data_IF_041194734242
#
_entry.id   IF_041194734242
#
_cell.length_a   1.000
_cell.length_b   1.000
_cell.length_c   1.000
_cell.angle_alpha   90.00
_cell.angle_beta   90.00
_cell.angle_gamma   90.00
#
_symmetry.space_group_name_H-M   'P 1'
#
loop_
_entity.id
_entity.type
_entity.pdbx_description
1 polymer ?
#
# COMPACT_ATOMS: atom_id res chain seq x y z
N UNK A 1 13.09 10.09 16.03
CA UNK A 1 14.31 10.03 14.23
C UNK A 1 12.80 8.69 13.97
N UNK A 2 13.06 7.72 13.90
CA UNK A 2 12.40 6.44 13.78
C UNK A 2 10.79 6.39 13.72
N UNK A 3 10.26 7.03 15.04
CA UNK A 3 9.17 6.86 15.28
C UNK A 3 8.33 7.89 14.51
N UNK A 4 9.01 9.10 13.99
CA UNK A 4 8.35 9.69 13.24
C UNK A 4 8.36 9.80 11.90
N UNK A 5 9.10 8.56 11.18
CA UNK A 5 9.08 8.16 9.89
C UNK A 5 8.62 7.01 10.19
N UNK A 6 8.31 6.56 11.20
CA UNK A 6 7.16 5.35 10.96
C UNK A 6 5.85 6.25 10.70
N UNK A 7 5.37 7.20 11.84
CA UNK A 7 3.67 7.88 11.90
C UNK A 7 4.20 8.56 10.42
N UNK A 8 4.97 8.96 9.71
CA UNK A 8 4.82 9.38 8.42
C UNK A 8 4.34 8.40 7.53
N UNK A 9 5.00 7.33 7.57
CA UNK A 9 4.41 5.79 6.51
C UNK A 9 2.91 6.14 7.02
N UNK A 10 2.51 5.77 8.32
CA UNK A 10 1.22 5.60 8.41
C UNK A 10 0.69 6.40 7.92
N UNK A 11 0.53 8.04 8.83
CA UNK A 11 -0.08 9.17 7.54
C UNK A 11 0.08 9.48 6.36
N UNK A 12 0.76 8.77 5.72
CA UNK A 12 1.36 9.40 4.03
C UNK A 12 0.01 7.63 3.59
N UNK A 13 0.23 6.53 3.70
CA UNK A 13 -0.53 6.11 3.58
C UNK A 13 -2.20 5.88 3.50
N UNK A 14 -2.83 6.68 4.85
CA UNK A 14 -3.95 7.64 5.05
C UNK A 14 -4.39 8.42 3.83
N UNK A 15 -3.12 9.11 3.65
CA UNK A 15 -3.10 10.79 2.83
C UNK A 15 -3.42 9.99 1.42
N UNK A 16 -2.70 9.35 1.26
CA UNK A 16 -2.30 8.58 -0.59
C UNK A 16 -3.90 8.02 -0.85
N UNK A 17 -4.42 7.07 0.04
CA UNK A 17 -5.73 6.62 0.46
C UNK A 17 -6.69 7.40 0.34
N UNK A 18 -6.85 8.31 1.22
CA UNK A 18 -7.88 8.99 0.92
C UNK A 18 -7.96 10.30 -0.58
N UNK A 19 -7.08 10.74 -0.71
CA UNK A 19 -6.66 11.57 -1.64
C UNK A 19 -6.85 10.94 -2.84
N UNK A 20 -7.01 9.48 -3.19
CA UNK A 20 -6.95 8.50 -4.34
C UNK A 20 -8.36 8.18 -4.68
N UNK A 21 -9.31 8.00 -2.99
CA UNK A 21 -10.62 7.30 -3.42
C UNK A 21 -11.76 7.74 -4.18
N UNK A 22 -11.91 9.46 -4.46
CA UNK A 22 -12.78 9.36 -5.44
C UNK A 22 -12.66 9.35 -6.91
N UNK A 23 -11.64 9.40 -6.85
CA UNK A 23 -11.38 8.34 -8.45
C UNK A 23 -11.18 7.30 -8.74
N UNK A 24 -11.17 6.02 -7.65
CA UNK A 24 -10.49 4.29 -7.65
C UNK A 24 -11.60 4.13 -8.86
N UNK A 25 -10.79 3.67 -9.36
CA UNK A 25 -11.23 2.67 -10.31
C UNK A 25 -11.79 3.29 -11.90
N UNK A 26 -12.25 4.59 -11.68
CA UNK A 26 -12.30 5.32 -13.00
C UNK A 26 -10.89 5.55 -14.34
N UNK A 27 -11.63 5.20 -14.91
CA UNK A 27 -10.49 5.37 -16.65
C UNK A 27 -10.07 6.57 -16.21
N UNK A 28 -8.53 6.82 -16.26
CA UNK A 28 -8.02 8.13 -16.50
C UNK A 28 -8.78 9.85 -17.66
N UNK A 29 -9.01 9.40 -18.81
CA UNK A 29 -10.08 10.37 -19.30
C UNK A 29 -11.57 10.45 -18.38
N UNK A 30 -12.09 9.91 -17.82
CA UNK A 30 -12.84 10.16 -16.70
C UNK A 30 -12.76 10.39 -15.69
N UNK A 31 -11.47 10.40 -14.66
CA UNK A 31 -10.78 11.69 -13.45
C UNK A 31 -10.72 13.00 -14.53
N UNK A 32 -10.34 13.26 -15.55
CA UNK A 32 -9.56 14.57 -15.82
C UNK A 32 -11.58 14.54 -16.26
N UNK A 33 -12.27 14.61 -16.93
CA UNK A 33 -13.74 15.14 -17.43
C UNK A 33 -14.20 15.20 -16.31
N UNK A 34 -14.07 14.58 -14.96
CA UNK A 34 -15.24 14.92 -13.67
C UNK A 34 -14.75 15.68 -12.90
N UNK A 35 -13.13 15.61 -12.53
CA UNK A 35 -12.40 16.45 -11.41
C UNK A 35 -11.76 17.27 -11.60
N UNK A 36 -11.74 17.03 -13.10
CA UNK A 36 -10.66 18.41 -14.08
C UNK A 36 -9.23 17.79 -13.26
N UNK A 37 -9.07 18.43 -12.13
CA UNK A 37 -7.58 18.16 -11.20
C UNK A 37 -8.11 17.85 -9.85
N UNK A 38 -7.77 17.03 -8.99
CA UNK A 38 -7.65 16.58 -7.84
C UNK A 38 -6.85 16.86 -7.10
N UNK A 39 -6.51 17.99 -6.20
CA UNK A 39 -5.58 18.62 -5.13
C UNK A 39 -5.83 18.54 -3.89
N UNK A 40 -7.26 18.15 -3.18
CA UNK A 40 -7.67 18.49 -2.22
C UNK A 40 -8.76 16.90 -1.83
N UNK A 41 -9.39 16.69 -0.75
CA UNK A 41 -10.22 15.86 0.05
C UNK A 41 -11.26 16.17 -1.13
N UNK A 42 -12.13 14.91 -1.66
CA UNK A 42 -13.40 15.02 -2.50
C UNK A 42 -14.13 13.48 -1.67
N UNK A 43 -15.17 13.91 -1.32
CA UNK A 43 -16.14 12.79 -1.21
C UNK A 43 -16.73 11.77 -2.31
N UNK A 44 -16.39 10.61 -2.60
CA UNK A 44 -16.68 9.63 -3.34
C UNK A 44 -18.06 10.07 -4.02
N UNK A 45 -18.20 10.23 -5.47
CA UNK A 45 -19.19 10.40 -6.57
C UNK A 45 -19.87 9.60 -6.26
N UNK A 46 -21.06 9.64 -6.54
CA UNK A 46 -22.50 8.54 -6.67
C UNK A 46 -22.58 8.07 -7.62
N UNK A 47 -21.81 8.20 -8.90
CA UNK A 47 -21.41 7.45 -10.24
C UNK A 47 -20.31 6.48 -9.88
N UNK A 48 -19.79 6.62 -8.45
CA UNK A 48 -18.41 5.79 -8.36
C UNK A 48 -18.67 4.39 -7.84
N UNK A 49 -19.21 3.22 -7.97
CA UNK A 49 -19.37 2.13 -7.69
C UNK A 49 -18.34 1.75 -6.37
N UNK A 50 -17.13 2.37 -6.62
CA UNK A 50 -16.47 1.80 -5.43
C UNK A 50 -16.31 2.70 -4.78
N UNK A 51 -16.11 4.03 -4.74
CA UNK A 51 -16.14 5.48 -4.12
C UNK A 51 -17.36 5.73 -3.44
N UNK A 52 -18.40 5.61 -3.89
CA UNK A 52 -20.07 6.05 -3.46
C UNK A 52 -20.33 5.93 -2.08
N UNK A 53 -19.37 5.03 -1.24
CA UNK A 53 -19.47 4.84 0.04
C UNK A 53 -18.66 5.57 1.04
N UNK A 54 -17.75 6.70 1.09
CA UNK A 54 -16.33 6.95 1.22
C UNK A 54 -16.86 8.56 1.43
N UNK A 55 -17.27 9.03 2.37
CA UNK A 55 -16.80 10.57 2.41
C UNK A 55 -15.56 11.43 2.18
N UNK A 56 -15.86 12.79 2.27
CA UNK A 56 -14.50 13.31 1.69
C UNK A 56 -13.48 13.46 3.30
N UNK A 57 -12.31 12.81 2.89
CA UNK A 57 -11.11 12.40 3.66
C UNK A 57 -11.18 11.31 4.32
N UNK A 58 -12.06 10.66 4.07
CA UNK A 58 -12.20 9.03 4.88
C UNK A 58 -11.62 7.91 3.67
N UNK A 59 -10.34 7.85 4.49
CA UNK A 59 -9.69 6.84 4.25
C UNK A 59 -10.31 5.34 3.09
N UNK A 60 -10.06 4.33 2.59
CA UNK A 60 -10.67 3.11 2.25
C UNK A 60 -10.35 1.87 3.02
N UNK A 61 -10.59 0.68 2.51
CA UNK A 61 -10.26 -0.78 2.68
C UNK A 61 -8.99 -0.85 3.02
N UNK A 62 -7.79 -0.38 1.62
CA UNK A 62 -6.45 0.09 1.90
C UNK A 62 -5.82 0.24 3.43
N UNK A 63 -6.05 1.87 3.78
CA UNK A 63 -5.57 1.60 5.32
C UNK A 63 -6.72 1.23 6.42
N UNK A 64 -7.51 0.65 6.04
CA UNK A 64 -8.51 -0.42 7.32
C UNK A 64 -7.35 -1.41 7.46
N UNK A 65 -7.56 -1.81 6.46
CA UNK A 65 -6.54 -3.38 6.02
C UNK A 65 -5.49 -3.19 6.74
N UNK A 66 -4.63 -2.09 6.52
CA UNK A 66 -3.26 -2.01 7.51
C UNK A 66 -3.74 -1.75 9.04
N UNK A 67 -4.35 -1.12 9.51
CA UNK A 67 -4.62 -1.49 10.56
C UNK A 67 -4.52 -2.60 11.15
N UNK A 68 -5.80 -3.35 10.58
CA UNK A 68 -5.96 -4.82 11.15
C UNK A 68 -5.11 -5.53 11.19
N UNK A 69 -4.14 -5.46 10.48
CA UNK A 69 -2.45 -6.14 10.67
C UNK A 69 -1.89 -5.24 11.67
N UNK A 70 -1.96 -3.44 11.40
CA UNK A 70 -1.00 -3.06 12.75
C UNK A 70 -1.89 -3.87 13.90
N UNK A 71 -2.96 -3.39 14.36
CA UNK A 71 -3.53 -4.29 15.46
C UNK A 71 -3.01 -5.90 16.21
N UNK A 72 -3.11 -6.72 15.05
CA UNK A 72 -3.24 -7.80 15.00
C UNK A 72 -1.53 -7.74 15.41
N UNK A 73 -0.34 -6.88 15.12
CA UNK A 73 0.99 -7.17 15.25
C UNK A 73 1.16 -5.86 16.86
N UNK A 74 0.49 -5.74 17.13
CA UNK A 74 0.01 -5.13 18.61
C UNK A 74 -0.22 -5.99 19.44
N UNK A 75 -1.35 -6.27 19.31
CA UNK A 75 -1.73 -7.93 20.13
C UNK A 75 -1.06 -8.64 20.18
N UNK A 76 0.42 -9.23 19.27
CA UNK A 76 1.01 -10.63 19.58
C UNK A 76 2.59 -9.65 19.50
N UNK A 77 2.62 -8.16 20.52
CA UNK A 77 3.91 -7.98 20.50
C UNK A 77 5.03 -7.82 19.71
N UNK A 78 4.85 -7.52 18.18
CA UNK A 78 5.71 -7.76 17.08
C UNK A 78 5.94 -8.96 16.51
N UNK A 79 5.36 -10.00 16.69
CA UNK A 79 4.39 -11.32 16.49
C UNK A 79 3.89 -11.24 15.35
N UNK A 80 3.95 -11.85 14.31
CA UNK A 80 3.17 -12.17 13.05
C UNK A 80 2.41 -13.32 13.32
N UNK A 81 1.09 -13.58 13.52
CA UNK A 81 0.16 -14.29 13.52
C UNK A 81 -0.61 -14.23 12.38
N UNK A 82 -0.57 -15.04 11.29
CA UNK A 82 -1.60 -15.02 10.29
C UNK A 82 -3.17 -15.02 10.40
N UNK A 83 -3.68 -15.88 11.31
CA UNK A 83 -4.62 -16.13 11.76
C UNK A 83 -5.53 -14.76 12.25
N UNK A 84 -4.73 -14.32 13.56
CA UNK A 84 -5.42 -13.10 14.09
C UNK A 84 -5.19 -12.45 13.05
N UNK A 85 -4.55 -12.03 11.86
CA UNK A 85 -4.41 -10.82 10.84
C UNK A 85 -5.66 -11.10 10.22
N UNK A 86 -5.76 -12.31 9.35
CA UNK A 86 -7.17 -12.94 9.01
C UNK A 86 -8.16 -12.42 9.79
N UNK A 87 -8.51 -12.68 11.21
CA UNK A 87 -9.43 -12.76 11.86
C UNK A 87 -9.81 -11.18 12.01
N UNK A 88 -9.30 -10.25 12.01
CA UNK A 88 -9.02 -8.70 12.45
C UNK A 88 -9.54 -7.85 11.07
N UNK A 89 -9.45 -8.99 9.92
CA UNK A 89 -9.71 -8.13 8.66
C UNK A 89 -10.98 -8.57 8.49
N UNK A 90 -11.05 -9.83 8.70
CA UNK A 90 -12.73 -10.38 8.57
C UNK A 90 -13.88 -9.60 9.73
N UNK A 91 -13.44 -9.45 10.86
CA UNK A 91 -14.26 -8.50 11.78
C UNK A 91 -14.52 -6.98 11.09
N UNK A 92 -13.30 -6.53 10.83
CA UNK A 92 -13.26 -5.17 9.82
C UNK A 92 -14.82 -4.99 9.06
N UNK A 93 -14.37 -6.14 7.71
CA UNK A 93 -15.34 -6.65 6.87
C UNK A 93 -16.63 -6.80 6.74
N UNK A 94 -17.11 -7.66 8.14
CA UNK A 94 -18.45 -7.66 8.61
C UNK A 94 -19.24 -6.55 9.54
N UNK A 95 -18.20 -5.33 9.83
CA UNK A 95 -18.64 -4.67 10.37
C UNK A 95 -18.97 -3.26 9.55
N UNK A 96 -17.90 -3.14 8.89
CA UNK A 96 -18.41 -2.39 7.52
C UNK A 96 -19.08 -2.56 6.36
N UNK A 97 -19.38 -3.82 6.40
CA UNK A 97 -20.66 -4.75 5.58
C UNK A 97 -19.97 -4.36 4.26
N UNK A 98 -18.38 -4.89 3.79
CA UNK A 98 -18.13 -5.17 2.66
C UNK A 98 -18.04 -5.99 1.70
N UNK A 99 -18.80 -7.09 2.30
CA UNK A 99 -19.31 -7.78 1.64
C UNK A 99 -20.12 -7.75 0.53
N UNK A 100 -21.25 -6.68 0.76
CA UNK A 100 -22.04 -6.19 0.11
C UNK A 100 -21.92 -4.89 -0.56
N UNK A 101 -20.79 -4.29 -0.17
CA UNK A 101 -20.15 -3.36 -0.75
C UNK A 101 -19.27 -3.78 -1.63
N UNK A 102 -19.12 -2.89 -2.94
CA UNK A 102 -18.40 -3.17 -3.84
C UNK A 102 -16.42 -2.60 -3.42
N UNK A 103 -16.05 -3.23 -2.20
CA UNK A 103 -14.65 -2.67 -1.39
C UNK A 103 -13.93 -4.10 -1.45
N UNK A 104 -14.09 -5.11 -1.33
CA UNK A 104 -13.17 -6.11 -1.59
C UNK A 104 -13.25 -6.40 -2.81
N UNK A 105 -11.47 -6.72 -2.97
CA UNK A 105 -11.05 -7.30 -4.19
C UNK A 105 -11.68 -9.08 -4.28
N UNK A 106 -11.63 -9.28 -5.34
CA UNK A 106 -12.13 -10.70 -5.51
C UNK A 106 -11.75 -11.79 -4.59
N UNK A 107 -9.89 -11.83 -4.77
CA UNK A 107 -8.98 -12.61 -3.90
C UNK A 107 -9.04 -12.63 -2.24
N UNK A 108 -9.28 -11.30 -2.40
CA UNK A 108 -9.50 -11.07 -0.55
C UNK A 108 -11.22 -11.46 -0.17
N UNK A 109 -12.25 -11.38 -0.97
CA UNK A 109 -13.71 -11.72 -0.74
C UNK A 109 -13.63 -13.30 -0.40
N UNK A 110 -12.68 -14.43 -1.36
CA UNK A 110 -12.64 -15.35 -1.40
C UNK A 110 -11.79 -15.64 -0.03
N UNK A 111 -10.57 -15.40 -0.11
CA UNK A 111 -10.19 -15.74 1.25
C UNK A 111 -10.73 -15.77 2.32
N UNK A 112 -11.43 -14.30 2.84
CA UNK A 112 -12.40 -13.93 4.19
C UNK A 112 -13.51 -15.03 4.22
N UNK A 113 -14.27 -15.61 3.18
CA UNK A 113 -15.25 -15.74 3.55
C UNK A 113 -14.30 -17.72 3.54
N UNK A 114 -13.45 -18.34 3.05
CA UNK A 114 -12.76 -19.00 3.50
C UNK A 114 -12.29 -19.14 4.83
N UNK A 115 -11.73 -18.38 5.77
CA UNK A 115 -11.64 -17.89 7.08
C UNK A 115 -12.73 -17.76 8.09
N UNK A 116 -14.29 -16.79 7.38
CA UNK A 116 -15.52 -17.11 7.70
C UNK A 116 -15.71 -18.34 7.98
N UNK A 117 -15.79 -19.13 6.74
CA UNK A 117 -16.26 -20.97 7.15
C UNK A 117 -14.96 -21.74 8.12
N UNK A 118 -14.17 -21.20 8.77
CA UNK A 118 -13.18 -21.50 9.86
C UNK A 118 -12.00 -22.42 9.04
N UNK A 119 -11.61 -22.02 8.10
CA UNK A 119 -10.44 -22.42 7.42
C UNK A 119 -9.22 -22.26 8.10
N UNK A 120 -7.92 -22.67 8.45
CA UNK A 120 -6.67 -21.92 8.90
C UNK A 120 -6.20 -21.38 8.10
N UNK A 121 -5.40 -20.04 7.75
CA UNK A 121 -4.74 -19.34 7.10
C UNK A 121 -3.93 -20.04 6.13
N UNK A 122 -3.06 -21.15 6.80
CA UNK A 122 -2.22 -22.27 6.75
C UNK A 122 -3.00 -22.77 5.20
N UNK A 123 -4.16 -23.59 5.44
CA UNK A 123 -4.63 -24.32 4.13
C UNK A 123 -5.40 -23.27 3.35
N UNK A 124 -5.08 -22.14 3.27
CA UNK A 124 -5.53 -21.42 1.88
C UNK A 124 -4.58 -21.27 1.22
N UNK A 125 -5.25 -21.57 -0.22
CA UNK A 125 -4.38 -21.62 -1.49
C UNK A 125 -3.91 -19.87 -1.93
N UNK A 126 -4.66 -19.52 -1.71
CA UNK A 126 -4.37 -17.64 -2.09
C UNK A 126 -4.00 -17.47 -3.48
N UNK A 127 -4.10 -17.91 -4.19
CA UNK A 127 -3.09 -17.50 -5.47
C UNK A 127 -3.56 -16.44 -5.88
N UNK A 128 -4.19 -15.74 -5.56
CA UNK A 128 -4.57 -13.99 -6.77
C UNK A 128 -3.31 -13.93 -6.96
N UNK A 129 -3.31 -12.58 -8.05
CA UNK A 129 -2.69 -11.99 -8.23
C UNK A 129 -2.56 -10.79 -7.62
N UNK A 130 -3.60 -10.08 -7.32
CA UNK A 130 -4.11 -9.04 -6.75
C UNK A 130 -3.48 -8.03 -6.28
N UNK A 131 -3.48 -6.68 -6.20
CA UNK A 131 -2.71 -6.01 -5.27
C UNK A 131 -2.98 -5.97 -3.32
N UNK A 132 -3.66 -6.86 -2.81
CA UNK A 132 -4.40 -6.71 -1.56
C UNK A 132 -3.40 -6.60 -0.28
N UNK A 133 -2.15 -7.47 -0.59
CA UNK A 133 -1.55 -7.69 0.46
C UNK A 133 -0.15 -6.41 0.22
N UNK A 134 -0.25 -5.69 -0.82
CA UNK A 134 0.75 -4.83 -1.05
C UNK A 134 -0.08 -3.53 -0.54
N UNK A 135 -0.81 -3.48 -0.72
CA UNK A 135 -1.77 -2.31 -0.05
C UNK A 135 -1.91 -1.90 1.36
N UNK A 136 -1.86 -2.87 1.85
CA UNK A 136 -1.65 -3.08 3.62
C UNK A 136 -0.69 -3.11 3.97
N UNK A 137 0.21 -2.72 3.69
CA UNK A 137 1.61 -3.83 4.16
C UNK A 137 2.73 -2.81 4.90
N UNK A 138 1.93 -1.97 4.83
CA UNK A 138 2.75 -0.62 5.31
C UNK A 138 3.28 -0.83 6.91
N UNK A 139 2.56 -1.44 7.41
CA UNK A 139 3.14 -1.95 8.88
C UNK A 139 3.54 -2.81 9.10
N UNK A 140 3.85 -3.82 8.28
CA UNK A 140 5.18 -4.70 8.27
C UNK A 140 6.44 -4.25 7.43
N UNK A 141 6.46 -2.86 6.91
CA UNK A 141 7.87 -2.06 6.33
C UNK A 141 7.80 -1.06 7.75
N UNK A 142 7.01 -0.70 9.05
CA UNK A 142 7.64 -0.47 10.03
C UNK A 142 8.01 -0.87 10.97
N UNK A 143 7.43 -2.52 11.12
CA UNK A 143 8.34 -3.70 11.89
C UNK A 143 9.34 -3.93 11.81
N UNK A 144 9.59 -4.22 10.16
CA UNK A 144 10.27 -4.82 10.27
C UNK A 144 11.83 -4.38 9.92
N UNK A 145 12.90 -4.34 10.21
CA UNK A 145 14.23 -4.33 9.81
C UNK A 145 15.04 -4.97 8.18
N UNK A 146 15.06 -4.19 7.49
CA UNK A 146 15.50 -4.82 6.17
C UNK A 146 16.88 -4.55 6.20
N UNK A 147 17.65 -6.05 6.69
CA UNK A 147 18.78 -6.29 6.76
C UNK A 147 18.81 -7.67 6.49
N UNK A 148 18.44 -8.75 6.62
CA UNK A 148 18.10 -10.23 5.61
C UNK A 148 17.36 -10.31 5.00
N UNK A 149 17.61 -10.21 3.58
CA UNK A 149 16.60 -9.95 2.69
C UNK A 149 15.98 -11.57 2.86
N UNK A 150 15.99 -13.00 3.15
CA UNK A 150 15.32 -14.06 3.14
C UNK A 150 14.73 -13.70 4.25
N UNK A 151 14.26 -13.76 5.66
CA UNK A 151 13.84 -13.43 6.69
C UNK A 151 12.88 -12.46 6.57
N UNK A 152 12.95 -11.03 5.90
CA UNK A 152 12.28 -10.06 5.38
C UNK A 152 11.31 -10.40 4.60
N UNK A 153 11.77 -11.46 3.34
CA UNK A 153 10.76 -11.88 2.38
C UNK A 153 9.67 -12.64 2.79
N UNK A 154 10.54 -13.47 3.71
CA UNK A 154 9.25 -14.58 4.48
C UNK A 154 8.31 -14.16 5.79
N UNK A 155 8.48 -13.38 5.90
CA UNK A 155 8.11 -12.66 7.52
C UNK A 155 7.05 -11.58 6.53
N UNK A 156 7.19 -11.04 5.80
CA UNK A 156 6.04 -10.28 4.74
C UNK A 156 5.04 -11.39 4.19
N UNK A 157 5.81 -12.34 3.42
CA UNK A 157 5.03 -13.20 3.19
C UNK A 157 3.85 -14.64 4.22
N UNK A 158 4.74 -13.84 5.03
CA UNK A 158 3.51 -14.65 6.18
C UNK A 158 2.79 -13.79 6.58
N UNK A 159 2.94 -12.21 6.94
CA UNK A 159 1.87 -11.22 6.97
C UNK A 159 0.53 -11.10 5.52
N UNK A 160 1.30 -11.29 4.69
CA UNK A 160 0.53 -10.92 3.42
C UNK A 160 -0.51 -12.54 3.35
N UNK A 161 -0.60 -14.12 3.94
CA UNK A 161 -0.95 -15.12 3.89
C UNK A 161 -2.16 -15.20 3.73
N UNK A 162 -2.70 -14.38 4.57
CA UNK A 162 -4.39 -14.54 5.28
C UNK A 162 -5.28 -14.32 3.51
N UNK A 163 -4.70 -13.30 2.65
CA UNK A 163 -5.35 -13.34 1.67
C UNK A 163 -4.51 -13.89 0.04
N UNK A 164 -3.14 -14.01 0.31
CA UNK A 164 -1.95 -13.79 -0.22
C UNK A 164 -1.06 -14.25 -0.66
N UNK A 165 -0.78 -15.52 -1.49
CA UNK A 165 -0.14 -16.31 -0.82
C UNK A 165 1.00 -16.25 -2.38
N UNK A 166 0.51 -16.03 -3.94
CA UNK A 166 1.69 -16.20 -5.24
C UNK A 166 2.86 -15.22 -4.73
N UNK A 167 3.75 -15.76 -6.03
CA UNK A 167 5.19 -15.42 -6.17
C UNK A 167 4.61 -13.76 -6.44
N UNK A 168 3.96 -13.28 -7.04
CA UNK A 168 3.86 -11.93 -7.77
C UNK A 168 3.48 -10.76 -6.37
N UNK A 169 1.90 -11.67 -5.79
CA UNK A 169 1.29 -11.13 -5.15
C UNK A 169 2.42 -10.19 -3.49
N UNK A 170 3.23 -11.47 -3.07
CA UNK A 170 4.17 -11.33 -2.14
C UNK A 170 5.13 -10.41 -2.42
N UNK A 171 5.65 -10.72 -3.58
CA UNK A 171 6.96 -9.60 -4.19
C UNK A 171 6.42 -8.41 -4.47
N UNK A 172 5.74 -7.65 -4.72
CA UNK A 172 4.59 -6.66 -4.77
C UNK A 172 4.51 -5.98 -3.48
N UNK A 173 4.19 -7.08 -2.22
CA UNK A 173 4.30 -6.32 -0.66
C UNK A 173 5.68 -6.55 -0.29
N UNK A 174 6.72 -7.02 -0.50
CA UNK A 174 7.94 -7.52 -0.52
C UNK A 174 8.63 -5.41 -0.97
N UNK A 175 8.35 -5.24 -2.16
CA UNK A 175 8.97 -4.40 -2.41
C UNK A 175 8.77 -3.13 -1.65
N UNK A 176 7.10 -2.94 -1.19
CA UNK A 176 6.57 -1.98 -0.68
C UNK A 176 7.04 -1.68 0.77
N UNK A 177 6.84 -2.89 1.23
CA UNK A 177 7.32 -2.76 2.68
C UNK A 177 9.05 -2.45 2.89
N UNK A 178 9.85 -3.24 1.80
CA UNK A 178 11.26 -3.03 1.72
C UNK A 178 11.69 -1.55 1.67
N UNK A 179 11.05 -0.67 0.69
CA UNK A 179 10.93 0.48 0.84
C UNK A 179 10.96 1.06 1.50
N UNK A 180 9.88 1.13 2.73
CA UNK A 180 9.09 1.70 3.65
C UNK A 180 10.47 1.33 4.83
N UNK A 181 10.83 0.20 5.15
CA UNK A 181 11.59 -0.36 5.78
C UNK A 181 13.22 0.55 5.66
N UNK A 182 14.10 0.55 4.60
CA UNK A 182 14.49 1.67 4.43
C UNK A 182 14.92 2.95 4.79
N UNK A 183 13.98 3.00 3.98
CA UNK A 183 13.22 4.96 4.74
C UNK A 183 13.24 4.85 5.98
N UNK A 184 12.97 4.41 6.52
CA UNK A 184 12.77 4.44 7.82
C UNK A 184 13.98 4.21 8.72
N UNK A 185 15.17 3.84 7.98
CA UNK A 185 16.32 3.17 8.47
C UNK A 185 17.42 4.58 8.25
N UNK A 186 16.78 5.74 7.27
CA UNK A 186 17.25 7.11 7.00
C UNK A 186 18.11 6.83 5.48
N UNK A 187 17.51 5.70 4.98
CA UNK A 187 18.44 5.47 3.40
C UNK A 187 17.74 6.22 2.42
N UNK A 188 18.78 7.22 1.58
CA UNK A 188 18.33 7.96 0.35
C UNK A 188 17.35 6.90 -0.69
N UNK A 189 16.16 7.55 -0.98
CA UNK A 189 16.08 7.01 -1.84
C UNK A 189 16.29 6.75 -3.54
N UNK A 190 17.35 7.51 -3.86
CA UNK A 190 18.06 6.65 -5.17
C UNK A 190 18.67 5.37 -4.10
N UNK A 191 19.19 4.84 -3.23
CA UNK A 191 19.94 3.83 -2.50
C UNK A 191 18.79 2.91 -2.92
N UNK A 192 17.73 3.46 -2.32
CA UNK A 192 16.54 1.84 -1.86
C UNK A 192 15.79 2.16 -2.90
N UNK A 193 15.34 2.90 -4.54
CA UNK A 193 14.86 2.42 -5.44
C UNK A 193 15.98 1.62 -6.50
N UNK A 194 17.08 2.07 -6.32
CA UNK A 194 18.32 0.89 -7.26
C UNK A 194 17.95 -0.66 -6.60
N UNK A 195 18.11 -0.84 -5.41
CA UNK A 195 18.02 -1.94 -4.91
C UNK A 195 16.66 -2.81 -5.28
N UNK A 196 15.68 -1.83 -5.64
CA UNK A 196 14.29 -2.48 -5.51
C UNK A 196 13.92 -3.64 -6.81
N UNK A 197 14.79 -3.48 -7.86
CA UNK A 197 14.15 -4.59 -8.41
C UNK A 197 14.97 -6.17 -8.17
N UNK A 198 16.33 -5.89 -7.69
CA UNK A 198 16.60 -7.26 -7.32
C UNK A 198 16.17 -8.01 -6.28
N UNK A 199 15.61 -6.90 -5.14
CA UNK A 199 14.84 -7.39 -4.16
C UNK A 199 13.41 -8.38 -5.04
N UNK A 200 12.84 -7.42 -5.81
CA UNK A 200 11.34 -8.03 -6.31
C UNK A 200 11.93 -9.11 -6.87
N UNK A 201 12.76 -9.58 -7.79
CA UNK A 201 13.08 -10.56 -8.61
C UNK A 201 13.52 -12.01 -7.81
N UNK A 202 14.36 -11.62 -6.31
CA UNK A 202 14.51 -12.50 -5.50
C UNK A 202 13.72 -12.87 -4.60
N UNK A 203 12.29 -11.73 -4.19
CA UNK A 203 11.02 -12.49 -3.80
C UNK A 203 10.01 -12.96 -4.59
N UNK A 204 9.87 -13.01 -6.01
CA UNK A 204 8.83 -13.65 -7.10
C UNK A 204 9.96 -14.98 -6.87
N UNK A 205 11.09 -15.41 -6.72
CA UNK A 205 11.26 -16.83 -7.11
C UNK A 205 11.26 -17.31 -5.75
N UNK A 206 10.64 -17.24 -4.86
CA UNK A 206 10.99 -17.89 -3.37
C UNK A 206 9.19 -18.19 -3.15
N UNK A 207 7.85 -18.61 -4.20
CA UNK A 207 6.40 -18.20 -3.95
C UNK A 207 5.81 -19.32 -4.89
N UNK A 208 4.89 -19.65 -4.45
CA UNK A 208 3.98 -20.54 -5.55
C UNK A 208 3.54 -19.52 -7.02
N UNK A 209 4.38 -20.59 -8.07
CA UNK A 209 4.68 -19.88 -9.27
C UNK A 209 3.52 -19.41 -9.68
N UNK A 210 2.90 -18.87 -9.90
CA UNK A 210 2.13 -18.14 -11.51
C UNK A 210 2.57 -17.83 -12.81
N UNK A 211 1.85 -17.75 -13.95
CA UNK A 211 2.42 -17.30 -14.79
C UNK A 211 2.26 -15.83 -15.20
N UNK A 212 2.97 -15.22 -14.09
CA UNK A 212 3.00 -13.82 -13.95
C UNK A 212 4.35 -13.42 -15.08
N UNK A 213 4.25 -12.08 -15.71
CA UNK A 213 5.30 -10.96 -16.54
C UNK A 213 6.43 -10.79 -14.35
N UNK A 214 7.32 -10.64 -14.87
CA UNK A 214 8.95 -10.31 -13.97
C UNK A 214 8.30 -9.24 -13.38
N UNK A 215 8.01 -8.82 -11.93
CA UNK A 215 7.97 -7.85 -11.35
C UNK A 215 8.89 -6.61 -11.66
N UNK A 216 10.18 -7.34 -11.39
CA UNK A 216 11.58 -6.24 -11.42
C UNK A 216 12.09 -5.84 -12.79
N UNK A 217 11.64 -6.49 -14.25
CA UNK A 217 11.67 -6.17 -15.42
C UNK A 217 10.40 -4.28 -15.76
N UNK A 218 8.76 -5.05 -14.97
CA UNK A 218 8.24 -3.83 -15.19
C UNK A 218 8.65 -2.65 -14.10
N UNK A 219 9.15 -3.10 -13.12
CA UNK A 219 9.85 -1.56 -12.39
C UNK A 219 10.93 -1.15 -12.65
N UNK A 220 11.33 -1.53 -13.91
CA UNK A 220 12.33 -1.30 -14.62
C UNK A 220 12.18 -0.57 -15.88
N UNK A 221 10.42 -1.22 -16.43
CA UNK A 221 9.94 0.16 -17.25
C UNK A 221 8.94 1.26 -16.73
N UNK A 222 8.66 0.97 -15.48
CA UNK A 222 7.61 2.38 -14.97
C UNK A 222 8.95 3.44 -14.28
N UNK A 223 10.00 3.13 -14.03
CA UNK A 223 11.41 3.89 -13.67
C UNK A 223 12.01 4.71 -14.52
N UNK A 224 12.05 4.06 -16.08
CA UNK A 224 12.61 4.82 -17.24
C UNK A 224 11.70 5.68 -17.94
N UNK A 225 10.48 5.17 -17.99
CA UNK A 225 9.28 6.26 -18.31
C UNK A 225 9.46 7.64 -17.29
N UNK A 226 9.32 7.36 -16.16
CA UNK A 226 9.10 8.67 -15.42
C UNK A 226 10.59 9.37 -15.90
N UNK A 227 11.74 9.12 -15.93
CA UNK A 227 13.11 9.27 -15.95
C UNK A 227 13.45 10.20 -17.20
N UNK A 228 12.33 9.88 -18.54
CA UNK A 228 12.84 9.97 -19.54
C UNK A 228 11.54 10.97 -20.25
N UNK A 229 10.21 11.26 -19.71
CA UNK A 229 9.16 11.66 -20.60
C UNK A 229 9.39 13.14 -19.98
N UNK A 230 8.89 14.14 -21.00
CA UNK A 230 8.61 15.40 -20.72
C UNK A 230 7.74 16.36 -20.08
N UNK A 231 8.11 15.99 -18.88
CA UNK A 231 6.96 16.18 -17.65
C UNK A 231 5.84 15.74 -17.39
N UNK A 232 5.41 16.03 -16.14
CA UNK A 232 4.42 15.15 -15.30
C UNK A 232 3.46 14.47 -16.08
N UNK A 233 2.82 15.37 -16.93
CA UNK A 233 1.80 14.85 -16.79
C UNK A 233 1.88 13.68 -18.68
N UNK A 234 3.26 14.32 -19.05
CA UNK A 234 3.29 12.77 -19.97
C UNK A 234 3.50 11.74 -19.36
N UNK A 235 4.11 11.49 -18.32
CA UNK A 235 4.83 10.40 -17.69
C UNK A 235 3.68 9.97 -17.01
N UNK A 236 2.51 10.44 -16.36
CA UNK A 236 1.69 9.48 -15.69
C UNK A 236 0.74 9.49 -16.42
N UNK A 237 0.65 10.10 -17.80
CA UNK A 237 0.04 8.98 -19.31
C UNK A 237 0.61 7.97 -19.62
N UNK A 238 1.92 8.18 -20.11
CA UNK A 238 2.51 6.76 -20.37
C UNK A 238 2.54 6.11 -19.08
N UNK A 239 2.58 5.66 -17.83
CA UNK A 239 2.48 5.02 -17.28
C UNK A 239 1.57 4.13 -16.45
N UNK A 240 -0.07 5.28 -17.21
CA UNK A 240 -1.06 4.77 -17.12
C UNK A 240 -1.56 3.77 -18.32
N UNK A 241 -0.71 4.00 -19.46
CA UNK A 241 -0.90 3.56 -20.61
C UNK A 241 0.00 2.36 -20.84
N UNK A 242 1.35 2.11 -20.45
CA UNK A 242 2.18 1.49 -21.07
C UNK A 242 2.38 0.42 -19.83
N UNK A 243 2.63 0.89 -18.27
CA UNK A 243 2.65 0.02 -17.23
C UNK A 243 1.12 -0.65 -16.65
N UNK A 244 0.31 0.07 -17.28
CA UNK A 244 -1.18 0.34 -16.20
C UNK A 244 -1.46 0.15 -14.61
N UNK A 245 -2.77 0.74 -15.13
CA UNK A 245 -3.07 1.47 -13.00
C UNK A 245 -4.18 0.46 -12.75
N UNK A 246 -4.08 -0.90 -12.92
CA UNK A 246 -5.51 -1.66 -12.50
C UNK A 246 -4.58 -2.18 -11.24
N UNK A 247 -5.81 -3.27 -10.58
CA UNK A 247 -5.53 -3.88 -9.13
C UNK A 247 -4.90 -5.17 -8.96
N UNK A 248 -4.07 -5.27 -10.34
CA UNK A 248 -2.81 -6.30 -10.16
C UNK A 248 -1.86 -5.67 -10.03
N UNK A 249 -1.13 -6.63 -8.85
CA UNK A 249 0.15 -6.02 -8.64
C UNK A 249 1.07 -5.99 -9.67
N UNK A 250 1.07 -6.24 -10.59
CA UNK A 250 2.03 -6.06 -11.42
C UNK A 250 1.94 -4.55 -12.54
N UNK A 251 1.02 -4.09 -12.30
CA UNK A 251 0.53 -3.05 -13.01
C UNK A 251 0.75 -1.69 -11.75
N UNK A 252 0.05 -2.28 -10.44
CA UNK A 252 -0.05 -0.92 -9.61
C UNK A 252 1.12 -0.76 -8.34
N UNK A 253 1.95 -1.89 -8.18
CA UNK A 253 3.26 -1.64 -7.29
C UNK A 253 4.30 -0.86 -8.38
N UNK A 254 4.54 -1.32 -9.83
CA UNK A 254 5.55 -0.53 -10.49
C UNK A 254 4.99 0.87 -10.63
N UNK A 255 3.77 1.11 -10.57
CA UNK A 255 3.40 2.40 -10.38
C UNK A 255 3.24 3.33 -9.56
N UNK A 256 3.54 2.51 -8.40
CA UNK A 256 3.47 3.55 -6.88
C UNK A 256 4.97 4.05 -6.82
N UNK A 257 5.86 2.97 -7.46
CA UNK A 257 7.10 3.19 -6.80
C UNK A 257 7.46 4.31 -8.07
N UNK A 258 6.93 4.41 -9.21
CA UNK A 258 7.75 5.38 -10.21
C UNK A 258 6.88 6.66 -9.83
N UNK A 259 5.52 6.75 -9.67
CA UNK A 259 4.97 8.28 -8.64
C UNK A 259 5.81 8.98 -7.55
N UNK A 260 6.37 7.80 -6.73
CA UNK A 260 7.57 7.72 -5.96
C UNK A 260 8.36 8.94 -6.29
N UNK A 261 9.20 8.49 -7.38
CA UNK A 261 10.02 9.22 -7.89
C UNK A 261 9.52 10.58 -8.74
N UNK A 262 8.50 10.11 -9.63
CA UNK A 262 8.04 11.78 -10.24
C UNK A 262 7.92 12.62 -9.40
N UNK A 263 7.01 12.10 -7.95
CA UNK A 263 6.84 13.08 -7.14
C UNK A 263 8.03 13.88 -6.49
N UNK A 264 9.37 13.75 -6.70
CA UNK A 264 10.55 14.12 -6.05
C UNK A 264 10.73 13.66 -4.86
N UNK A 265 9.48 12.41 -4.27
CA UNK A 265 9.36 12.04 -2.88
C UNK A 265 8.43 12.81 -1.95
N UNK A 266 7.62 13.97 -2.46
CA UNK A 266 6.78 14.93 -1.94
C UNK A 266 5.56 14.00 -1.57
N UNK A 267 5.52 13.68 0.12
CA UNK A 267 4.07 13.15 0.41
C UNK A 267 2.93 13.56 -0.05
N UNK A 268 3.09 15.10 -0.52
CA UNK A 268 1.68 15.84 -0.49
C UNK A 268 1.35 15.94 -2.15
N UNK A 269 2.68 16.15 -2.60
CA UNK A 269 2.66 15.97 -4.24
C UNK A 269 2.29 14.47 -4.77
N UNK A 270 3.04 13.73 -4.38
CA UNK A 270 2.49 12.06 -4.49
C UNK A 270 1.20 11.78 -4.57
N UNK A 271 0.63 11.96 -3.01
CA UNK A 271 -0.85 11.72 -3.21
C UNK A 271 -1.97 12.48 -4.13
N UNK A 272 -1.25 13.78 -4.45
CA UNK A 272 -1.97 14.28 -5.73
C UNK A 272 -1.76 13.45 -7.03
N UNK A 273 -0.74 13.17 -7.37
CA UNK A 273 -0.31 12.49 -8.60
C UNK A 273 -0.87 11.47 -9.02
N UNK A 274 -0.86 10.48 -7.70
CA UNK A 274 -1.16 8.91 -7.53
C UNK A 274 -3.17 9.59 -7.68
N UNK A 275 -3.84 10.78 -7.33
CA UNK A 275 -5.41 10.53 -7.34
C UNK A 275 -5.58 10.75 -8.79
N UNK A 276 -5.07 11.26 -9.51
CA UNK A 276 -5.25 11.83 -10.91
C UNK A 276 -4.53 10.74 -11.89
N UNK A 277 -4.14 9.77 -11.41
CA UNK A 277 -3.82 8.86 -12.48
C UNK A 277 -4.65 8.52 -13.49
N UNK A 278 -5.79 7.82 -12.74
CA UNK A 278 -7.00 7.08 -12.84
C UNK A 278 -6.44 5.08 -12.66
N UNK A 279 -7.09 4.66 -12.77
CA UNK A 279 -7.40 3.11 -12.32
C UNK A 279 -7.45 3.04 -10.76
N UNK A 280 -6.38 2.13 -10.49
CA UNK A 280 -6.85 1.77 -8.37
C UNK A 280 -5.58 2.99 -7.77
N UNK A 281 -6.36 3.98 -8.14
CA UNK A 281 -5.98 5.55 -7.52
C UNK A 281 -5.53 5.70 -5.82
N UNK A 282 -6.52 4.62 -4.88
CA UNK A 282 -6.46 4.62 -3.57
C UNK A 282 -5.28 4.06 -3.14
N UNK A 283 -5.32 2.78 -4.16
CA UNK A 283 -4.16 1.59 -3.51
C UNK A 283 -2.73 2.20 -3.68
N UNK A 284 -2.61 2.76 -5.28
CA UNK A 284 -1.16 3.53 -5.84
C UNK A 284 -0.98 4.35 -4.49
N UNK A 285 -2.31 5.27 -4.37
CA UNK A 285 -1.54 6.25 -3.25
C UNK A 285 -1.11 5.46 -2.04
N UNK A 286 -2.07 4.94 -1.72
CA UNK A 286 -2.13 4.51 0.07
C UNK A 286 -0.14 4.07 -0.31
N UNK A 287 0.54 2.96 -0.91
CA UNK A 287 1.38 2.50 -0.89
C UNK A 287 2.57 3.89 -1.25
N UNK A 288 2.50 4.40 -2.57
CA UNK A 288 3.65 5.17 -2.75
C UNK A 288 3.46 6.87 -2.04
N UNK A 289 2.86 6.76 -0.89
CA UNK A 289 2.34 7.77 -0.39
C UNK A 289 3.10 7.57 1.17
N UNK A 290 3.06 6.33 1.32
CA UNK A 290 3.44 5.41 2.53
C UNK A 290 4.89 5.64 2.41
N UNK A 291 5.24 5.53 1.61
CA UNK A 291 7.18 5.26 1.13
C UNK A 291 7.43 6.88 0.98
N UNK A 292 6.59 7.98 0.85
CA UNK A 292 7.24 9.38 0.85
C UNK A 292 6.99 9.51 2.05
N UNK A 293 6.20 9.30 3.44
CA UNK A 293 5.91 9.98 4.84
C UNK A 293 7.13 9.37 5.37
N UNK A 294 7.57 8.34 5.04
CA UNK A 294 8.93 7.04 5.98
C UNK A 294 10.01 8.05 5.58
N UNK A 295 10.20 8.26 4.25
CA UNK A 295 11.55 8.93 4.17
C UNK A 295 11.73 10.24 4.42
N UNK A 296 10.63 11.66 5.13
CA UNK A 296 10.59 12.62 5.39
C UNK A 296 10.04 12.32 6.75
N UNK A 297 9.15 11.78 7.01
CA UNK A 297 8.55 11.18 8.75
C UNK A 297 7.08 12.56 8.40
N UNK A 298 6.46 12.38 9.36
CA UNK A 298 4.95 12.80 9.40
C UNK A 298 5.07 14.37 9.47
N UNK A 299 5.94 15.47 10.01
CA UNK A 299 5.99 16.62 9.44
C UNK A 299 6.10 17.20 8.39
N UNK A 300 6.55 16.52 7.40
CA UNK A 300 6.76 16.74 5.73
C UNK A 300 5.25 16.64 4.67
N UNK A 301 3.81 16.01 5.79
CA UNK A 301 2.83 16.23 5.31
C UNK A 301 1.87 17.05 6.09
N UNK A 302 1.35 18.07 4.88
CA UNK A 302 0.64 19.50 5.17
C UNK A 302 -0.13 19.05 6.46
N UNK A 303 0.07 20.25 7.29
CA UNK A 303 -0.71 19.88 8.67
C UNK A 303 -2.19 20.04 8.70
N UNK A 304 -2.91 20.78 6.99
CA UNK A 304 -4.34 21.10 7.06
C UNK A 304 -4.83 19.45 6.40
N UNK A 305 -4.07 19.14 5.68
CA UNK A 305 -4.51 17.62 5.39
C UNK A 305 -4.30 16.69 6.25
N UNK A 306 -3.18 16.83 7.34
CA UNK A 306 -3.43 15.53 8.50
C UNK A 306 -4.42 16.12 9.12
N UNK A 307 -4.84 17.17 9.22
CA UNK A 307 -6.03 17.84 10.77
C UNK A 307 -7.22 17.28 10.07
N UNK A 308 -7.41 17.16 8.95
CA UNK A 308 -8.64 17.12 8.00
C UNK A 308 -8.93 15.20 7.73
N UNK A 309 -7.83 14.52 8.50
CA UNK A 309 -7.82 12.77 8.26
C UNK A 309 -8.34 12.99 9.56
N UNK A 310 -7.28 13.69 10.51
CA UNK A 310 -7.60 13.46 12.13
C UNK A 310 -8.73 13.15 12.60
N UNK A 311 -9.50 14.57 12.09
CA UNK A 311 -11.06 14.84 12.11
C UNK A 311 -12.20 14.15 11.59
N UNK A 312 -12.02 13.57 10.70
CA UNK A 312 -12.59 12.39 9.73
C UNK A 312 -12.70 11.02 10.34
N UNK A 313 -11.39 10.54 10.24
CA UNK A 313 -11.33 9.10 10.75
C UNK A 313 -11.22 8.77 12.42
N UNK A 314 -10.49 9.53 12.73
CA UNK A 314 -10.80 10.03 14.88
C UNK A 314 -9.76 8.68 14.99
N UNK A 315 -8.59 8.83 14.60
CA UNK A 315 -7.44 7.48 14.94
C UNK A 315 -6.41 8.12 15.33
N UNK A 316 -6.21 7.40 16.24
CA UNK A 316 -4.59 7.27 17.24
C UNK A 316 -3.34 6.81 16.23
N UNK A 317 -3.00 7.51 15.70
CA UNK A 317 -1.44 6.88 14.62
C UNK A 317 -0.45 6.80 15.60
N UNK A 318 -0.58 7.40 16.57
CA UNK A 318 0.64 7.50 17.33
C UNK A 318 0.90 6.53 18.41
N UNK A 319 -0.40 5.71 18.45
CA UNK A 319 -0.19 4.53 19.38
C UNK A 319 0.40 3.61 18.52
N UNK A 320 -0.26 3.40 17.54
CA UNK A 320 0.59 2.28 16.28
C UNK A 320 2.07 2.45 16.13
N UNK A 321 2.31 4.56 15.72
CA UNK A 321 3.78 4.34 15.23
C UNK A 321 4.70 3.93 16.49
N UNK A 322 4.47 4.33 18.31
CA UNK A 322 4.76 4.10 19.35
C UNK A 322 5.43 2.39 19.26
N UNK A 323 4.34 1.79 19.63
CA UNK A 323 4.24 0.20 19.37
C UNK A 323 5.83 -0.40 18.74
N UNK A 324 5.47 0.13 17.33
CA UNK A 324 6.07 -0.74 15.91
C UNK A 324 7.17 -0.03 15.95
N UNK A 325 7.98 0.73 16.56
CA UNK A 325 8.71 1.65 16.92
C UNK A 325 9.43 0.74 17.95
N UNK A 326 9.40 0.39 19.41
CA UNK A 326 8.97 0.05 19.98
C UNK A 326 10.14 -1.61 19.69
N UNK A 327 9.23 -2.84 18.98
CA UNK A 327 8.68 -4.05 18.77
C UNK A 327 10.06 -3.70 17.37
N UNK A 328 10.29 -3.25 16.19
CA UNK A 328 11.32 -2.71 15.57
C UNK A 328 12.51 -2.96 16.44
N UNK A 329 12.68 -2.21 17.46
CA UNK A 329 14.22 -2.07 18.16
C UNK A 329 14.27 -3.66 19.01
N UNK A 330 13.32 -4.16 18.84
CA UNK A 330 13.57 -5.50 19.89
C UNK A 330 13.86 -6.72 18.49
N UNK A 331 13.68 -6.26 17.71
CA UNK A 331 14.01 -6.96 16.67
C UNK A 331 15.51 -6.57 15.90
N UNK A 332 15.67 -5.31 15.74
CA UNK A 332 17.41 -4.45 15.44
C UNK A 332 18.15 -5.17 16.60
N UNK A 333 17.85 -6.01 17.71
CA UNK A 333 18.57 -6.07 18.77
C UNK A 333 19.25 -7.72 18.92
N UNK A 334 18.03 -8.57 18.02
CA UNK A 334 18.36 -9.68 17.94
C UNK A 334 19.39 -9.85 16.11
#
# INVERSE_FOLDING_TARGET
MKTERILGALYGQALGDAMGMPSELWPRSRVKAHFGWIDRFLPGPKENNAACYFNRAEFTDDTSMALCLADALLEREGKIDPDLIGRNILDWALRFDAFNKNVLGPTSKIALNAIRDGKPVAELENNGVTNGAAMRVSPSGCLLPARDVDSFIDDVALASSPTHKSDLAVAGAVVIAWAISRAIDGESWSAIVDSLPSIARHAQQKRITTFSASLAARLEIALKIVRNADGTESASEQLYQVVGAGTSTIESVPCAIALVELAQTDPNRCAVLCANLGGDTDTIGAMATAICGALHGVNAIDPALKAELDAVNQLDFNRYATALAKYRQQREAV
#
